data_IF_251350566448
#
_entry.id   IF_251350566448
#
_cell.length_a   1.000
_cell.length_b   1.000
_cell.length_c   1.000
_cell.angle_alpha   90.00
_cell.angle_beta   90.00
_cell.angle_gamma   90.00
#
_symmetry.space_group_name_H-M   'P 1'
#
loop_
_entity.id
_entity.type
_entity.pdbx_description
1 polymer ?
#
# COMPACT_ATOMS: atom_id res chain seq x y z
N UNK A 1 -22.85 -16.85 -4.13
CA UNK A 1 -22.00 -16.41 -3.77
C UNK A 1 -21.97 -15.13 -5.13
N UNK A 2 -21.80 -14.42 -5.39
CA UNK A 2 -22.12 -13.54 -6.22
C UNK A 2 -21.51 -13.68 -6.75
N UNK A 3 -21.39 -13.58 -8.12
CA UNK A 3 -20.62 -13.52 -9.45
C UNK A 3 -21.07 -12.94 -10.59
N UNK A 4 -20.16 -12.17 -11.56
CA UNK A 4 -21.06 -11.50 -12.65
C UNK A 4 -20.43 -12.70 -14.00
N UNK A 5 -20.93 -13.94 -14.69
CA UNK A 5 -20.55 -14.74 -15.61
C UNK A 5 -19.86 -13.63 -16.72
N UNK A 6 -20.45 -12.53 -16.74
CA UNK A 6 -20.70 -11.58 -18.62
C UNK A 6 -19.33 -11.00 -18.05
N UNK A 7 -18.99 -10.10 -16.82
CA UNK A 7 -17.37 -9.39 -16.72
C UNK A 7 -16.55 -10.61 -16.43
N UNK A 8 -16.74 -11.53 -16.08
CA UNK A 8 -15.28 -12.89 -16.50
C UNK A 8 -15.38 -13.27 -18.05
N UNK A 9 -16.32 -13.33 -18.46
CA UNK A 9 -16.01 -13.73 -20.08
C UNK A 9 -15.36 -12.39 -20.50
N UNK A 10 -15.43 -11.12 -20.47
CA UNK A 10 -14.82 -10.38 -21.43
C UNK A 10 -13.78 -9.77 -20.95
N UNK A 11 -13.23 -10.20 -19.38
CA UNK A 11 -12.06 -10.48 -19.02
C UNK A 11 -10.90 -11.48 -19.89
N UNK A 12 -11.91 -12.70 -19.65
CA UNK A 12 -10.96 -14.08 -20.19
C UNK A 12 -10.88 -13.65 -21.84
N UNK A 13 -11.72 -13.02 -22.51
CA UNK A 13 -11.61 -13.13 -23.83
C UNK A 13 -10.89 -11.63 -24.30
N UNK A 14 -10.82 -10.57 -23.68
CA UNK A 14 -9.90 -10.03 -23.69
C UNK A 14 -8.17 -10.19 -23.73
N UNK A 15 -8.11 -10.62 -22.26
CA UNK A 15 -6.68 -11.60 -21.86
C UNK A 15 -6.75 -12.51 -23.22
N UNK A 16 -7.26 -13.37 -23.68
CA UNK A 16 -7.10 -14.18 -25.54
C UNK A 16 -6.62 -13.06 -26.23
N UNK A 17 -7.21 -12.04 -26.48
CA UNK A 17 -7.11 -11.03 -27.43
C UNK A 17 -5.73 -10.29 -27.36
N UNK A 18 -5.21 -10.09 -26.45
CA UNK A 18 -4.60 -9.04 -26.24
C UNK A 18 -3.78 -9.48 -24.20
N UNK A 19 -2.84 -10.45 -24.57
CA UNK A 19 -2.45 -11.14 -23.03
C UNK A 19 -1.35 -10.19 -22.94
N UNK A 20 -1.02 -9.44 -22.93
CA UNK A 20 0.23 -7.91 -22.37
C UNK A 20 -0.42 -7.48 -21.43
N UNK A 21 -1.76 -7.37 -21.01
CA UNK A 21 -2.25 -7.14 -20.04
C UNK A 21 -1.97 -7.83 -19.11
N UNK A 22 -1.44 -9.10 -18.78
CA UNK A 22 -0.63 -9.65 -17.86
C UNK A 22 0.61 -8.82 -17.51
N UNK A 23 1.11 -8.40 -18.34
CA UNK A 23 2.40 -7.65 -18.08
C UNK A 23 1.99 -6.21 -17.15
N UNK A 24 1.25 -5.44 -17.45
CA UNK A 24 1.14 -3.95 -17.22
C UNK A 24 0.81 -4.33 -15.17
N UNK A 25 1.66 -5.50 -14.54
CA UNK A 25 1.60 -5.28 -13.60
C UNK A 25 1.19 -4.35 -12.27
N UNK A 26 1.78 -3.33 -12.69
CA UNK A 26 1.36 -1.78 -12.41
C UNK A 26 0.21 -1.29 -12.36
N UNK A 27 -0.64 -1.70 -13.51
CA UNK A 27 -2.20 -1.09 -13.69
C UNK A 27 -3.16 -2.48 -13.27
N UNK A 28 -3.06 -3.52 -13.93
CA UNK A 28 -3.78 -4.53 -13.48
C UNK A 28 -3.07 -5.47 -13.02
N UNK A 29 -4.00 -6.12 -11.66
CA UNK A 29 -3.39 -7.05 -11.29
C UNK A 29 -3.98 -8.61 -11.43
N UNK A 30 -4.53 -9.40 -11.96
CA UNK A 30 -5.30 -10.50 -12.08
C UNK A 30 -4.40 -11.85 -11.44
N UNK A 31 -4.98 -12.70 -10.70
CA UNK A 31 -4.47 -13.70 -9.89
C UNK A 31 -5.79 -14.79 -10.33
N UNK A 32 -5.25 -16.16 -10.13
CA UNK A 32 -6.33 -17.34 -10.07
C UNK A 32 -7.47 -17.17 -9.17
N UNK A 33 -7.39 -16.08 -8.13
CA UNK A 33 -8.51 -16.51 -6.77
C UNK A 33 -9.24 -14.86 -7.81
N UNK A 34 -9.05 -14.21 -8.53
CA UNK A 34 -9.97 -13.39 -9.43
C UNK A 34 -11.37 -14.06 -9.63
N UNK A 35 -11.14 -15.70 -10.19
CA UNK A 35 -12.06 -16.27 -10.86
C UNK A 35 -12.69 -17.36 -10.48
N UNK A 36 -14.08 -18.10 -10.28
CA UNK A 36 -14.91 -18.48 -9.68
C UNK A 36 -14.92 -20.14 -9.87
N UNK A 37 -15.09 -20.29 -11.07
CA UNK A 37 -15.10 -21.71 -11.29
C UNK A 37 -14.01 -22.08 -11.70
N UNK A 38 -13.39 -23.72 -11.48
CA UNK A 38 -12.57 -24.30 -11.43
C UNK A 38 -12.73 -24.15 -13.45
N UNK A 39 -13.06 -24.37 -14.11
CA UNK A 39 -12.88 -23.90 -15.27
C UNK A 39 -12.53 -22.66 -15.85
N UNK A 40 -12.80 -21.61 -15.45
CA UNK A 40 -13.00 -19.83 -15.72
C UNK A 40 -11.15 -20.19 -14.96
N UNK A 41 -10.62 -20.82 -13.93
CA UNK A 41 -9.31 -20.65 -13.63
C UNK A 41 -8.20 -21.62 -14.33
N UNK A 42 -8.66 -23.09 -14.59
CA UNK A 42 -7.85 -23.34 -15.95
C UNK A 42 -7.69 -22.58 -16.73
N UNK A 43 -8.65 -22.02 -17.15
CA UNK A 43 -8.84 -21.33 -18.34
C UNK A 43 -7.64 -19.85 -18.32
N UNK A 44 -7.90 -19.31 -17.32
CA UNK A 44 -6.91 -17.96 -16.95
C UNK A 44 -5.48 -18.62 -16.47
N UNK A 45 -5.10 -20.08 -16.08
CA UNK A 45 -4.12 -20.29 -16.16
C UNK A 45 -3.41 -20.67 -17.57
N UNK A 46 -3.82 -21.26 -18.30
CA UNK A 46 -3.69 -21.37 -19.56
C UNK A 46 -3.21 -20.08 -20.41
N UNK A 47 -4.12 -19.37 -20.24
CA UNK A 47 -3.66 -17.94 -20.59
C UNK A 47 -1.85 -17.41 -19.93
N UNK A 48 -2.23 -17.35 -19.27
CA UNK A 48 -0.62 -16.99 -18.08
C UNK A 48 -0.07 -17.61 -18.87
N UNK A 49 -0.06 -19.06 -18.53
CA UNK A 49 1.37 -20.03 -18.91
C UNK A 49 1.51 -20.03 -20.29
N UNK A 50 0.89 -19.76 -21.32
CA UNK A 50 0.96 -19.22 -22.81
C UNK A 50 1.40 -18.40 -23.15
N UNK A 51 1.44 -17.08 -22.11
CA UNK A 51 1.66 -15.27 -22.43
C UNK A 51 3.21 -15.67 -21.82
N UNK A 52 3.91 -16.38 -20.63
CA UNK A 52 4.79 -16.36 -19.91
C UNK A 52 5.85 -17.36 -20.72
N UNK A 53 5.34 -18.48 -21.91
CA UNK A 53 6.07 -18.88 -23.16
C UNK A 53 6.29 -18.19 -24.23
N UNK A 54 5.66 -16.59 -23.97
CA UNK A 54 6.35 -16.01 -24.82
C UNK A 54 5.46 -15.55 -25.84
N UNK A 55 4.26 -16.19 -26.09
CA UNK A 55 2.98 -15.90 -27.25
C UNK A 55 2.39 -14.66 -27.12
N UNK A 56 2.81 -13.36 -27.77
CA UNK A 56 2.07 -11.73 -27.69
C UNK A 56 0.90 -12.26 -28.07
N UNK A 57 0.22 -13.61 -28.86
CA UNK A 57 -1.29 -13.39 -29.38
C UNK A 57 -1.20 -15.22 -29.54
N UNK A 58 -2.29 -15.32 -28.57
CA UNK A 58 -3.16 -16.82 -28.03
C UNK A 58 -4.44 -16.82 -29.00
N UNK A 59 -4.53 -17.97 -29.29
CA UNK A 59 -5.43 -18.52 -30.37
C UNK A 59 -6.06 -19.82 -30.21
N UNK A 60 -7.80 -20.28 -30.31
CA UNK A 60 -8.43 -21.56 -29.77
C UNK A 60 -7.58 -22.33 -29.62
N UNK A 61 -6.64 -22.59 -30.94
CA UNK A 61 -5.86 -23.99 -31.35
C UNK A 61 -4.63 -23.66 -30.00
N UNK A 62 -4.20 -23.07 -29.72
CA UNK A 62 -3.32 -22.48 -28.39
C UNK A 62 -3.73 -23.57 -27.33
N UNK A 63 -4.80 -23.04 -26.94
CA UNK A 63 -5.27 -23.06 -25.55
C UNK A 63 -5.74 -24.51 -25.36
N UNK A 64 -6.49 -25.42 -26.76
CA UNK A 64 -6.84 -26.81 -27.04
C UNK A 64 -5.50 -27.53 -26.51
N UNK A 65 -4.04 -27.38 -27.11
CA UNK A 65 -3.03 -27.70 -27.07
C UNK A 65 -2.41 -27.85 -25.49
N UNK A 66 -2.63 -26.49 -24.94
CA UNK A 66 -1.97 -26.56 -23.88
C UNK A 66 -2.89 -27.20 -22.91
N UNK A 67 -4.27 -27.79 -22.94
CA UNK A 67 -5.21 -28.62 -22.02
C UNK A 67 -4.90 -30.16 -23.10
N UNK A 68 -4.56 -30.08 -23.72
CA UNK A 68 -4.27 -31.31 -24.31
C UNK A 68 -3.14 -32.52 -23.06
N UNK A 69 -2.00 -31.24 -22.76
CA UNK A 69 -0.92 -32.35 -21.46
C UNK A 69 -1.32 -32.49 -20.40
N UNK A 70 -2.36 -32.04 -19.68
CA UNK A 70 -3.13 -32.35 -18.54
C UNK A 70 -4.36 -33.11 -18.50
N UNK A 71 -4.68 -33.99 -18.92
CA UNK A 71 -5.45 -35.09 -18.58
C UNK A 71 -6.89 -34.40 -17.84
N UNK A 72 -6.45 -34.22 -16.35
CA UNK A 72 -7.65 -33.05 -15.57
C UNK A 72 -8.25 -31.85 -16.04
N UNK A 73 -7.24 -31.07 -16.52
CA UNK A 73 -7.72 -29.88 -16.97
C UNK A 73 -8.44 -29.98 -18.36
N UNK A 74 -7.94 -31.14 -18.83
CA UNK A 74 -8.77 -31.59 -20.64
C UNK A 74 -9.99 -31.82 -20.00
N UNK A 75 -10.15 -32.77 -19.18
CA UNK A 75 -11.48 -33.32 -18.62
C UNK A 75 -12.70 -32.22 -18.08
N UNK A 76 -11.55 -31.24 -17.47
CA UNK A 76 -12.49 -29.97 -16.89
C UNK A 76 -13.25 -29.02 -18.30
N UNK A 77 -12.21 -28.82 -19.16
CA UNK A 77 -12.26 -27.74 -20.60
C UNK A 77 -13.45 -28.93 -21.38
N UNK A 78 -13.48 -29.83 -21.70
CA UNK A 78 -14.46 -30.38 -22.28
C UNK A 78 -16.11 -30.48 -21.94
N UNK A 79 -15.85 -30.80 -20.46
CA UNK A 79 -16.98 -30.79 -19.50
C UNK A 79 -17.64 -29.19 -19.66
N UNK A 80 -17.27 -28.06 -20.02
CA UNK A 80 -17.66 -26.72 -19.91
C UNK A 80 -17.88 -25.99 -21.16
N UNK A 81 -17.93 -27.55 -22.24
CA UNK A 81 -17.82 -27.05 -24.12
C UNK A 81 -16.88 -25.72 -24.45
N UNK A 82 -15.73 -26.43 -23.87
CA UNK A 82 -14.43 -25.16 -23.92
C UNK A 82 -14.14 -24.79 -25.24
N UNK A 83 -14.93 -25.08 -26.27
CA UNK A 83 -14.22 -24.82 -27.33
C UNK A 83 -15.32 -23.61 -27.85
N UNK A 84 -16.72 -24.20 -27.99
CA UNK A 84 -17.80 -22.82 -28.03
C UNK A 84 -17.91 -22.31 -27.55
N UNK A 85 -17.22 -22.16 -25.79
CA UNK A 85 -16.91 -20.82 -24.74
C UNK A 85 -16.13 -19.99 -25.72
N UNK A 86 -14.41 -20.69 -26.33
CA UNK A 86 -13.80 -19.31 -26.63
C UNK A 86 -14.07 -18.94 -27.93
N UNK A 87 -14.85 -19.93 -28.70
CA UNK A 87 -15.47 -19.23 -29.93
C UNK A 87 -16.49 -17.57 -29.38
N UNK A 88 -17.42 -18.10 -28.16
CA UNK A 88 -18.00 -16.73 -27.81
C UNK A 88 -17.69 -15.87 -27.06
N UNK A 89 -16.57 -16.30 -26.94
CA UNK A 89 -15.62 -15.46 -26.31
C UNK A 89 -14.55 -13.82 -27.49
N UNK A 90 -14.42 -14.93 -28.80
CA UNK A 90 -13.73 -14.29 -29.75
C UNK A 90 -14.84 -13.25 -30.33
N UNK A 91 -16.06 -13.79 -30.78
CA UNK A 91 -17.44 -12.97 -31.09
C UNK A 91 -17.95 -11.82 -30.35
N UNK A 92 -18.10 -12.09 -29.10
CA UNK A 92 -18.81 -11.22 -28.10
C UNK A 92 -17.59 -9.98 -27.20
N UNK A 93 -16.73 -10.31 -26.76
CA UNK A 93 -15.64 -9.79 -26.03
C UNK A 93 -15.39 -8.53 -26.91
N UNK A 94 -16.00 -7.58 -26.09
CA UNK A 94 -15.62 -5.81 -25.96
C UNK A 94 -13.90 -5.22 -25.56
N UNK A 95 -12.98 -5.22 -26.64
CA UNK A 95 -11.72 -5.02 -26.62
C UNK A 95 -11.39 -3.42 -25.82
N UNK A 96 -12.29 -2.89 -26.31
CA UNK A 96 -12.04 -1.68 -25.87
C UNK A 96 -12.02 -0.83 -24.22
N UNK A 97 -12.95 -2.27 -23.58
CA UNK A 97 -13.81 -1.79 -22.48
C UNK A 97 -12.95 -2.18 -21.13
N UNK A 98 -11.71 -3.09 -22.00
CA UNK A 98 -11.08 -3.98 -20.66
C UNK A 98 -10.76 -2.95 -19.27
N UNK A 99 -10.44 -2.16 -19.17
CA UNK A 99 -10.60 -1.24 -18.13
C UNK A 99 -12.03 -1.19 -16.98
N UNK A 100 -12.90 -0.69 -17.54
CA UNK A 100 -14.24 -1.05 -17.47
C UNK A 100 -14.40 -2.78 -16.50
N UNK A 101 -14.24 -3.82 -17.25
CA UNK A 101 -14.83 -4.83 -16.87
C UNK A 101 -13.26 -5.37 -15.54
N UNK A 102 -12.47 -4.70 -15.88
CA UNK A 102 -10.88 -5.11 -14.90
C UNK A 102 -11.87 -4.32 -13.33
N UNK A 103 -12.40 -3.17 -13.46
CA UNK A 103 -12.76 -2.85 -12.03
C UNK A 103 -14.21 -3.03 -11.90
N UNK A 104 -14.93 -3.45 -12.58
CA UNK A 104 -16.22 -4.62 -11.77
C UNK A 104 -16.05 -5.81 -11.38
N UNK A 105 -15.13 -6.68 -12.18
CA UNK A 105 -14.26 -7.80 -11.27
C UNK A 105 -13.76 -7.64 -10.08
N UNK A 106 -12.79 -6.40 -9.93
CA UNK A 106 -12.40 -6.34 -8.80
C UNK A 106 -13.22 -5.79 -7.52
N UNK A 107 -14.29 -5.14 -7.91
CA UNK A 107 -15.53 -5.00 -7.45
C UNK A 107 -16.09 -6.09 -6.74
N UNK A 108 -16.38 -6.73 -7.71
CA UNK A 108 -17.85 -8.00 -7.30
C UNK A 108 -16.67 -8.96 -6.78
N UNK A 109 -15.52 -8.88 -6.66
CA UNK A 109 -14.51 -9.98 -5.97
C UNK A 109 -14.24 -9.55 -4.51
N UNK A 110 -13.89 -8.76 -4.17
CA UNK A 110 -14.09 -7.45 -3.00
C UNK A 110 -15.20 -7.99 -2.30
N UNK A 111 -16.22 -7.76 -2.95
CA UNK A 111 -18.31 -8.28 -1.98
C UNK A 111 -17.69 -9.72 -1.44
N UNK A 112 -17.40 -10.22 -2.77
CA UNK A 112 -17.43 -11.49 -2.74
C UNK A 112 -16.61 -12.19 -1.35
N UNK A 113 -15.43 -11.50 -1.05
CA UNK A 113 -14.79 -11.67 -0.22
C UNK A 113 -15.43 -11.39 1.00
N UNK A 114 -16.06 -10.22 1.02
CA UNK A 114 -16.48 -9.66 2.04
C UNK A 114 -17.95 -10.63 3.01
N UNK A 115 -18.48 -11.05 1.67
CA UNK A 115 -19.72 -11.99 2.17
C UNK A 115 -19.28 -13.40 2.65
N UNK A 116 -17.79 -14.01 2.40
CA UNK A 116 -17.36 -14.76 2.89
C UNK A 116 -17.06 -15.15 4.07
N UNK A 117 -16.91 -13.66 4.47
CA UNK A 117 -16.27 -13.08 6.24
C UNK A 117 -17.16 -13.05 6.98
N UNK A 118 -18.34 -13.26 5.89
CA UNK A 118 -19.76 -12.58 6.87
C UNK A 118 -20.49 -10.94 6.89
N UNK A 119 -19.53 -10.37 6.17
CA UNK A 119 -20.19 -9.11 6.21
C UNK A 119 -21.37 -8.96 5.34
N UNK A 120 -22.20 -8.57 5.58
CA UNK A 120 -23.55 -7.95 4.79
C UNK A 120 -23.56 -7.17 3.69
N UNK A 121 -23.75 -7.71 2.76
CA UNK A 121 -22.96 -6.42 1.42
C UNK A 121 -24.74 -6.47 0.23
N UNK A 122 -25.77 -6.58 0.77
CA UNK A 122 -26.80 -6.16 0.41
C UNK A 122 -27.20 -4.74 0.07
N UNK A 123 -26.71 -4.27 0.67
CA UNK A 123 -26.48 -2.92 0.04
C UNK A 123 -25.77 -1.57 -0.94
N UNK A 124 -24.60 -2.69 -1.33
CA UNK A 124 -23.57 -2.48 -2.35
C UNK A 124 -24.16 -3.32 -4.19
N UNK A 125 -24.63 -4.68 -3.48
CA UNK A 125 -24.97 -5.61 -4.66
C UNK A 125 -26.13 -6.42 -4.53
N UNK A 126 -27.31 -6.20 -5.56
CA UNK A 126 -28.64 -7.25 -5.42
C UNK A 126 -28.60 -7.99 -6.38
N UNK A 127 -28.52 -9.09 -6.26
CA UNK A 127 -28.56 -10.67 -7.10
C UNK A 127 -29.97 -10.54 -8.02
N UNK A 128 -30.78 -10.17 -7.45
CA UNK A 128 -31.91 -10.84 -7.44
C UNK A 128 -32.85 -9.14 -7.77
N UNK A 129 -32.67 -8.68 -9.69
CA UNK A 129 -33.50 -8.14 -10.30
C UNK A 129 -34.94 -7.80 -10.41
N UNK A 130 -35.83 -8.52 -9.83
CA UNK A 130 -36.89 -8.18 -9.90
C UNK A 130 -37.67 -7.37 -9.12
N UNK A 131 -36.65 -6.64 -7.86
CA UNK A 131 -37.10 -5.90 -7.21
C UNK A 131 -36.77 -4.55 -7.80
N UNK A 132 -37.62 -3.35 -7.96
CA UNK A 132 -37.01 -2.15 -8.43
C UNK A 132 -35.96 -0.99 -7.57
N UNK A 133 -35.74 -1.81 -6.16
CA UNK A 133 -34.69 -1.18 -5.55
C UNK A 133 -33.36 -1.95 -5.75
N UNK A 134 -33.24 -2.78 -6.33
CA UNK A 134 -32.07 -3.67 -6.65
C UNK A 134 -31.43 -2.90 -7.65
N UNK A 135 -32.11 -2.15 -8.64
CA UNK A 135 -31.98 -1.31 -10.26
C UNK A 135 -31.34 -0.25 -9.73
N UNK A 136 -31.42 0.34 -7.97
CA UNK A 136 -31.16 1.10 -7.97
C UNK A 136 -29.72 0.96 -7.17
N UNK A 137 -29.89 -0.17 -6.27
CA UNK A 137 -28.55 -0.33 -5.61
C UNK A 137 -27.67 -0.65 -6.49
N UNK A 138 -27.96 -1.58 -7.50
CA UNK A 138 -26.85 -1.87 -8.71
C UNK A 138 -26.63 -0.83 -9.76
N UNK A 139 -27.17 -0.24 -9.85
CA UNK A 139 -26.79 1.68 -11.03
C UNK A 139 -25.45 2.45 -9.79
N UNK A 140 -26.13 2.32 -8.07
CA UNK A 140 -24.83 2.99 -7.30
C UNK A 140 -24.02 2.11 -7.36
N UNK A 141 -23.88 0.73 -7.56
CA UNK A 141 -22.44 0.14 -7.37
C UNK A 141 -21.84 0.03 -8.49
N UNK A 142 -22.27 0.24 -9.64
CA UNK A 142 -21.78 0.97 -10.93
C UNK A 142 -20.95 2.25 -10.75
N UNK A 143 -20.93 3.13 -10.21
CA UNK A 143 -20.41 4.18 -9.71
C UNK A 143 -19.57 4.32 -8.58
N UNK A 144 -19.46 3.44 -7.84
CA UNK A 144 -18.43 3.19 -7.17
C UNK A 144 -17.34 2.52 -7.30
N UNK A 145 -15.98 3.01 -6.19
CA UNK A 145 -14.71 2.18 -6.51
C UNK A 145 -14.41 1.10 -5.42
N UNK A 146 -13.62 0.54 -6.06
CA UNK A 146 -12.90 -0.49 -4.99
C UNK A 146 -13.37 0.16 -3.57
N UNK A 147 -11.96 1.24 -3.61
CA UNK A 147 -11.53 2.27 -2.61
C UNK A 147 -12.92 2.79 -1.37
N UNK A 148 -13.64 2.96 -2.14
CA UNK A 148 -15.28 3.28 -1.43
C UNK A 148 -15.63 2.39 -1.46
N UNK A 149 -16.00 1.32 -1.93
CA UNK A 149 -16.90 0.04 -0.91
C UNK A 149 -15.79 -0.43 0.36
N UNK A 150 -14.66 -0.18 0.04
CA UNK A 150 -13.83 -1.02 1.08
C UNK A 150 -13.72 0.22 2.56
N UNK A 151 -14.34 1.28 1.89
CA UNK A 151 -14.01 2.55 2.90
C UNK A 151 -15.69 2.60 3.98
N UNK A 152 -16.70 1.89 3.15
CA UNK A 152 -17.56 2.52 3.63
C UNK A 152 -18.37 0.97 4.45
N UNK A 153 -17.60 -0.30 4.27
CA UNK A 153 -17.64 -1.15 4.89
C UNK A 153 -16.76 -0.94 6.48
N UNK A 154 -15.56 -0.72 6.27
CA UNK A 154 -14.44 -0.51 7.32
C UNK A 154 -15.45 1.18 8.30
N UNK A 155 -16.24 2.20 7.72
CA UNK A 155 -16.65 2.40 7.60
C UNK A 155 -17.96 2.21 9.34
N UNK A 156 -18.52 1.24 8.36
CA UNK A 156 -19.62 0.36 9.39
C UNK A 156 -18.83 -0.75 10.59
N UNK A 157 -18.16 -1.13 10.53
CA UNK A 157 -17.07 -1.47 11.23
C UNK A 157 -16.82 -0.49 12.63
N UNK A 158 -16.23 0.41 12.01
CA UNK A 158 -15.78 1.74 12.87
C UNK A 158 -17.03 2.01 13.78
N UNK A 159 -18.33 2.04 12.96
CA UNK A 159 -19.42 2.60 14.24
C UNK A 159 -19.63 1.80 15.17
N UNK A 160 -19.63 0.09 14.99
CA UNK A 160 -20.15 -1.08 15.50
C UNK A 160 -19.36 -0.68 16.73
N UNK A 161 -17.46 -0.81 16.34
CA UNK A 161 -16.60 -0.58 17.33
C UNK A 161 -16.72 0.42 18.23
N UNK A 162 -17.00 1.68 17.62
CA UNK A 162 -17.54 2.80 18.55
C UNK A 162 -18.09 2.81 19.71
N UNK A 163 -19.17 2.21 19.57
CA UNK A 163 -20.51 1.55 20.62
C UNK A 163 -19.97 1.22 21.87
N UNK A 164 -19.10 0.19 21.97
CA UNK A 164 -18.51 -0.83 22.74
C UNK A 164 -17.15 -0.06 23.21
N UNK A 165 -16.40 0.14 22.16
CA UNK A 165 -14.91 0.85 22.68
C UNK A 165 -15.24 2.62 23.31
N UNK A 166 -15.17 2.29 24.92
CA UNK A 166 -15.17 3.68 25.08
C UNK A 166 -14.40 4.86 24.31
N UNK A 167 -15.17 5.55 23.92
CA UNK A 167 -13.73 6.62 23.45
C UNK A 167 -13.23 7.36 24.71
N UNK A 168 -12.02 7.43 25.34
CA UNK A 168 -11.69 7.94 26.61
C UNK A 168 -11.41 9.21 26.07
N UNK A 169 -11.92 9.71 25.48
CA UNK A 169 -12.17 11.20 24.72
C UNK A 169 -12.48 12.37 25.57
N UNK A 170 -13.23 11.71 26.45
CA UNK A 170 -13.84 12.97 27.37
C UNK A 170 -13.33 12.71 28.92
N UNK A 171 -12.56 12.09 29.16
CA UNK A 171 -12.15 12.58 31.02
C UNK A 171 -11.76 13.95 31.25
N UNK A 172 -12.51 14.19 32.20
CA UNK A 172 -12.93 15.27 32.84
C UNK A 172 -11.71 15.35 34.09
N UNK A 173 -10.51 15.24 34.41
CA UNK A 173 -9.50 15.63 35.64
C UNK A 173 -9.38 17.00 36.20
N UNK A 174 -9.30 16.98 37.32
CA UNK A 174 -9.01 17.86 38.30
C UNK A 174 -7.50 18.28 38.17
N UNK A 175 -7.01 19.63 37.38
CA UNK A 175 -5.82 19.70 37.59
C UNK A 175 -4.89 19.75 38.58
N UNK A 176 -5.52 18.90 39.96
CA UNK A 176 -4.77 18.71 40.87
C UNK A 176 -4.32 16.99 41.00
N UNK A 177 -5.58 16.54 40.29
CA UNK A 177 -5.66 15.06 40.35
C UNK A 177 -4.27 14.50 39.81
N UNK A 178 -3.51 13.30 40.31
CA UNK A 178 -2.53 12.48 40.34
C UNK A 178 -1.29 13.17 39.95
N UNK A 179 -1.05 14.38 40.54
CA UNK A 179 -0.32 15.51 40.34
C UNK A 179 1.27 14.92 41.27
N UNK A 180 0.98 14.71 42.28
CA UNK A 180 2.29 14.27 43.18
C UNK A 180 2.73 12.47 42.14
N UNK A 181 2.15 11.62 41.76
CA UNK A 181 2.59 10.99 40.75
C UNK A 181 3.20 11.60 39.49
N UNK A 182 2.24 12.57 38.94
CA UNK A 182 3.34 13.09 37.64
C UNK A 182 4.76 13.52 38.21
N UNK A 183 4.92 14.33 39.30
CA UNK A 183 5.92 15.41 40.17
C UNK A 183 7.14 13.90 40.14
N UNK A 184 6.82 12.70 40.95
CA UNK A 184 7.58 11.50 41.26
C UNK A 184 8.04 11.14 39.71
N UNK A 185 7.43 11.09 38.80
CA UNK A 185 7.85 10.40 37.13
C UNK A 185 9.00 11.57 36.75
N UNK A 186 8.70 13.08 37.19
CA UNK A 186 9.34 13.89 36.92
C UNK A 186 10.95 13.44 37.50
N UNK A 187 11.34 13.25 38.59
CA UNK A 187 12.32 12.90 39.21
C UNK A 187 12.62 11.87 38.86
N UNK A 188 11.93 10.51 38.70
CA UNK A 188 12.54 9.33 38.16
C UNK A 188 13.06 9.25 36.74
N UNK A 189 12.09 10.07 35.75
CA UNK A 189 12.94 10.13 34.50
C UNK A 189 12.38 11.85 33.81
N UNK A 190 13.63 11.87 33.11
CA UNK A 190 13.11 13.55 32.60
C UNK A 190 12.34 13.15 31.12
N UNK A 191 11.59 13.91 30.99
CA UNK A 191 10.43 13.84 29.58
C UNK A 191 11.38 14.77 28.61
N UNK A 192 12.29 13.45 28.34
CA UNK A 192 12.99 14.01 27.12
C UNK A 192 12.71 12.67 26.19
N UNK A 193 12.31 13.21 24.50
CA UNK A 193 11.94 12.34 23.42
C UNK A 193 13.26 11.27 23.02
N UNK A 194 13.51 10.60 22.60
CA UNK A 194 14.68 10.24 21.84
C UNK A 194 15.61 11.31 20.69
N UNK A 195 16.84 11.21 21.04
CA UNK A 195 17.34 12.20 20.05
C UNK A 195 17.62 12.46 18.02
N UNK A 196 17.44 13.63 17.90
CA UNK A 196 17.20 13.97 16.31
C UNK A 196 18.50 13.77 15.78
N UNK A 197 18.69 13.91 14.56
CA UNK A 197 20.04 14.13 13.78
C UNK A 197 20.28 15.77 14.35
N UNK A 198 20.93 16.07 14.73
CA UNK A 198 21.71 17.53 14.79
C UNK A 198 21.29 18.58 16.40
N UNK A 199 21.84 19.22 16.86
CA UNK A 199 21.70 20.13 17.94
C UNK A 199 20.79 20.76 18.12
N UNK A 200 20.60 21.55 17.03
CA UNK A 200 19.20 22.41 17.48
C UNK A 200 18.22 21.65 17.83
N UNK A 201 17.36 20.94 16.93
CA UNK A 201 16.16 20.37 16.86
C UNK A 201 15.80 19.64 18.55
N UNK A 202 17.00 18.76 19.04
CA UNK A 202 17.28 18.43 20.37
C UNK A 202 17.14 19.52 21.78
N UNK A 203 17.57 20.86 20.85
CA UNK A 203 17.39 21.59 22.34
C UNK A 203 16.18 22.35 22.17
N UNK A 204 15.35 22.39 20.36
CA UNK A 204 14.11 23.08 20.88
C UNK A 204 12.87 21.94 20.90
N UNK A 205 13.37 20.89 20.98
CA UNK A 205 11.91 19.85 21.21
C UNK A 205 12.10 19.17 22.13
N UNK A 206 13.28 19.01 22.88
CA UNK A 206 13.64 17.71 23.96
C UNK A 206 13.72 16.59 23.05
N UNK A 207 14.26 16.54 21.72
CA UNK A 207 14.14 15.13 21.36
C UNK A 207 12.49 14.95 20.11
N UNK A 208 12.48 13.65 20.01
CA UNK A 208 11.11 13.10 19.13
C UNK A 208 10.66 11.97 20.52
N UNK A 209 9.44 12.81 21.44
CA UNK A 209 8.16 12.35 21.87
C UNK A 209 7.47 11.35 21.20
N UNK A 210 7.16 10.57 21.46
CA UNK A 210 5.64 9.73 21.62
C UNK A 210 4.90 10.38 21.45
N UNK A 211 3.61 10.09 20.87
CA UNK A 211 2.35 11.26 21.02
C UNK A 211 2.43 12.68 20.71
N UNK A 212 3.91 13.08 20.35
CA UNK A 212 3.36 14.72 19.96
C UNK A 212 3.76 14.67 18.19
N UNK A 213 2.89 15.88 18.04
CA UNK A 213 3.14 16.56 16.45
C UNK A 213 4.06 17.48 15.89
N UNK A 214 5.12 17.43 15.67
CA UNK A 214 5.94 18.39 15.06
C UNK A 214 5.88 18.82 13.40
N UNK A 215 5.52 20.05 13.13
CA UNK A 215 5.54 20.63 12.23
C UNK A 215 6.84 21.67 11.99
N UNK A 216 7.65 21.33 10.90
CA UNK A 216 8.85 21.83 10.45
C UNK A 216 8.91 22.59 9.07
N UNK A 217 8.75 23.87 8.75
CA UNK A 217 8.46 24.67 7.50
C UNK A 217 10.01 25.14 7.07
N UNK A 218 10.31 25.30 6.23
CA UNK A 218 11.43 25.94 5.76
C UNK A 218 11.08 26.22 3.90
N UNK A 219 11.98 26.95 3.44
CA UNK A 219 12.05 27.35 2.14
C UNK A 219 12.10 26.12 0.68
N UNK A 220 11.85 26.26 -0.55
CA UNK A 220 12.40 25.37 -0.91
C UNK A 220 13.57 25.03 -1.22
N UNK A 221 14.27 23.63 -1.62
CA UNK A 221 15.40 23.64 -1.50
C UNK A 221 16.57 23.72 -0.60
N UNK A 222 15.96 23.94 0.83
CA UNK A 222 17.15 23.88 2.16
C UNK A 222 17.32 22.88 2.39
N UNK A 223 16.83 21.92 1.89
CA UNK A 223 17.49 20.30 2.51
C UNK A 223 16.04 19.52 3.30
N UNK A 224 14.80 20.18 3.57
CA UNK A 224 13.76 19.76 4.24
C UNK A 224 13.95 17.92 4.17
N UNK A 225 13.27 17.77 3.22
CA UNK A 225 13.61 15.97 3.17
C UNK A 225 14.69 15.26 3.60
N UNK A 226 15.82 15.85 3.00
CA UNK A 226 17.15 15.12 3.61
C UNK A 226 17.25 15.37 5.10
N UNK A 227 16.98 16.37 5.64
CA UNK A 227 16.56 16.60 7.26
C UNK A 227 15.52 15.24 8.20
N UNK A 228 14.34 15.50 7.28
CA UNK A 228 13.40 14.44 7.38
C UNK A 228 14.23 12.96 7.41
N UNK A 229 14.60 12.36 6.44
CA UNK A 229 15.26 11.37 6.45
C UNK A 229 16.25 11.24 7.02
N UNK A 230 17.52 11.83 7.54
CA UNK A 230 18.28 12.17 8.32
C UNK A 230 18.04 11.88 9.87
N UNK A 231 16.87 12.53 10.21
CA UNK A 231 16.46 12.05 11.33
C UNK A 231 15.35 10.80 11.79
N UNK A 232 14.66 10.58 10.69
CA UNK A 232 14.19 9.13 11.08
C UNK A 232 14.95 8.32 10.42
N UNK A 233 16.53 8.53 9.88
CA UNK A 233 17.39 7.23 10.04
C UNK A 233 18.31 7.07 11.15
N UNK A 234 17.95 8.25 11.97
CA UNK A 234 18.91 8.65 13.52
C UNK A 234 17.96 7.79 14.40
N UNK A 235 17.02 7.63 14.16
CA UNK A 235 16.10 7.19 14.93
C UNK A 235 15.75 5.67 15.01
N UNK A 236 15.96 4.86 13.49
CA UNK A 236 15.83 3.60 12.68
C UNK A 236 17.54 2.89 13.17
N UNK A 237 18.40 3.49 12.69
CA UNK A 237 19.55 2.60 12.82
C UNK A 237 20.44 3.04 13.88
N UNK A 238 20.75 2.02 14.79
CA UNK A 238 21.57 2.15 15.97
C UNK A 238 22.89 2.41 15.42
N UNK A 239 23.43 2.40 14.26
CA UNK A 239 24.99 2.59 13.87
C UNK A 239 24.90 2.87 12.66
N UNK A 240 25.97 4.19 12.80
CA UNK A 240 26.15 5.03 11.55
C UNK A 240 27.85 4.59 10.93
N UNK A 241 28.24 4.82 9.98
CA UNK A 241 29.78 5.28 9.38
C UNK A 241 30.17 6.95 9.31
N UNK A 242 31.17 7.66 10.35
CA UNK A 242 31.38 8.91 10.39
C UNK A 242 33.11 8.75 9.82
N UNK A 243 32.98 9.78 8.46
CA UNK A 243 34.19 9.83 8.04
C UNK A 243 35.42 10.32 8.06
N UNK A 244 35.12 10.91 9.31
CA UNK A 244 35.83 11.95 10.09
C UNK A 244 36.80 11.37 11.27
N UNK A 245 36.34 10.26 12.01
CA UNK A 245 36.90 9.16 12.47
C UNK A 245 37.13 8.07 11.77
N UNK A 246 36.56 7.79 10.61
CA UNK A 246 36.81 6.29 10.18
C UNK A 246 36.19 5.03 10.55
N UNK A 247 35.40 5.43 11.47
CA UNK A 247 34.66 4.28 12.14
C UNK A 247 33.18 4.49 12.18
N UNK A 248 32.61 3.11 12.80
CA UNK A 248 31.38 2.82 12.89
C UNK A 248 30.21 3.35 14.45
N UNK A 249 30.06 4.50 14.41
CA UNK A 249 29.57 4.93 15.54
C UNK A 249 27.91 4.69 15.93
N UNK A 250 27.68 4.46 17.43
CA UNK A 250 26.51 3.65 17.61
C UNK A 250 25.86 5.25 18.37
N UNK A 251 24.59 5.03 18.11
CA UNK A 251 23.16 6.35 17.64
C UNK A 251 22.71 6.04 18.78
N UNK A 252 22.59 4.67 19.64
CA UNK A 252 22.02 4.09 20.60
C UNK A 252 20.05 4.05 20.22
N UNK A 253 19.70 4.17 19.10
CA UNK A 253 18.56 4.21 18.70
C UNK A 253 17.92 2.84 17.73
N UNK A 254 16.80 2.55 17.51
CA UNK A 254 16.16 1.20 17.00
C UNK A 254 14.78 1.20 16.99
N UNK A 255 14.08 2.36 16.73
CA UNK A 255 12.97 2.58 16.79
C UNK A 255 12.21 2.22 15.17
N UNK A 256 10.65 1.66 15.11
CA UNK A 256 10.44 1.22 13.58
C UNK A 256 9.60 2.93 13.15
N UNK A 257 10.17 2.92 12.20
CA UNK A 257 10.00 4.38 11.37
C UNK A 257 8.83 3.94 10.14
N UNK A 258 8.19 5.04 9.90
CA UNK A 258 7.05 5.38 8.58
C UNK A 258 7.18 6.57 8.22
N UNK A 259 7.94 6.09 6.72
CA UNK A 259 8.22 7.43 6.01
C UNK A 259 7.16 7.39 4.64
N UNK A 260 6.51 8.85 5.44
CA UNK A 260 5.49 8.88 3.75
C UNK A 260 6.13 9.91 2.94
N UNK A 261 6.66 9.73 1.80
CA UNK A 261 7.04 10.65 0.77
C UNK A 261 5.57 10.72 -0.47
N UNK A 262 5.09 11.93 -0.63
CA UNK A 262 4.80 12.95 -1.47
C UNK A 262 5.40 12.99 -2.77
N UNK A 263 6.34 13.32 -3.12
CA UNK A 263 7.38 13.58 -4.25
C UNK A 263 8.34 12.54 -4.72
N UNK A 264 8.74 12.63 -3.18
CA UNK A 264 10.26 12.09 -3.87
C UNK A 264 9.93 10.36 -4.17
N UNK A 265 10.37 8.83 -5.11
CA UNK A 265 10.30 7.87 -5.40
C UNK A 265 11.63 7.06 -4.45
N UNK A 266 11.23 5.84 -3.99
CA UNK A 266 11.60 5.02 -3.16
C UNK A 266 13.31 5.02 -3.55
N UNK A 267 13.65 4.76 -4.57
CA UNK A 267 14.95 5.17 -5.04
C UNK A 267 15.32 6.64 -4.47
N UNK A 268 15.48 7.22 -4.81
CA UNK A 268 15.46 8.58 -4.33
C UNK A 268 15.90 8.69 -2.28
N UNK A 269 15.10 7.86 -1.64
CA UNK A 269 14.96 8.32 -0.21
C UNK A 269 15.98 6.99 0.27
N UNK A 270 16.18 6.04 -0.46
CA UNK A 270 17.19 4.91 -0.55
C UNK A 270 18.66 5.53 -0.72
N UNK A 271 18.90 6.17 -1.42
CA UNK A 271 20.15 7.42 -1.70
C UNK A 271 20.25 8.38 -0.65
N UNK A 272 19.54 8.60 0.20
CA UNK A 272 19.74 9.52 1.34
C UNK A 272 20.15 9.15 2.40
N UNK A 273 19.02 7.85 2.07
CA UNK A 273 19.69 6.58 3.31
C UNK A 273 20.85 6.03 3.53
N UNK A 274 21.15 5.77 2.44
CA UNK A 274 22.74 5.15 1.91
C UNK A 274 23.94 6.19 2.37
N UNK A 275 22.97 8.05 2.22
CA UNK A 275 24.70 8.54 2.34
C UNK A 275 24.02 8.86 3.66
N UNK A 276 22.71 8.85 4.79
CA UNK A 276 23.05 8.84 5.92
C UNK A 276 24.01 8.14 6.67
N UNK A 277 23.89 6.59 6.34
CA UNK A 277 24.42 5.51 7.00
C UNK A 277 25.79 5.43 6.78
N UNK A 278 26.32 5.79 5.38
CA UNK A 278 28.10 5.82 5.18
C UNK A 278 28.67 7.32 5.07
N UNK A 279 27.84 8.53 5.44
CA UNK A 279 28.50 9.19 5.58
C UNK A 279 29.32 10.00 4.17
N UNK A 280 28.93 9.36 3.54
CA UNK A 280 29.07 9.50 1.81
C UNK A 280 27.84 10.38 1.35
N UNK A 281 28.62 11.59 0.22
CA UNK A 281 27.85 12.78 -0.52
C UNK A 281 27.14 11.75 -1.33
N UNK A 282 25.53 12.26 -1.28
CA UNK A 282 24.52 11.63 -2.24
C UNK A 282 24.91 12.13 -3.38
N UNK A 283 25.50 12.79 -4.24
CA UNK A 283 25.85 13.47 -4.97
C UNK A 283 26.73 11.91 -5.91
N UNK A 284 27.46 11.15 -4.95
CA UNK A 284 28.35 10.31 -5.45
C UNK A 284 27.18 8.81 -5.56
N UNK A 285 25.97 8.75 -4.90
CA UNK A 285 25.37 7.60 -5.47
C UNK A 285 24.75 8.33 -6.85
N UNK A 286 24.34 9.21 -7.20
CA UNK A 286 24.35 9.65 -8.67
C UNK A 286 25.25 9.19 -9.48
N UNK A 287 25.82 9.49 -9.39
CA UNK A 287 27.30 9.42 -10.63
C UNK A 287 27.68 8.09 -10.41
N UNK A 288 27.94 7.25 -9.46
CA UNK A 288 28.51 5.67 -9.54
C UNK A 288 29.89 5.47 -9.14
N UNK A 289 30.34 6.62 -8.96
CA UNK A 289 32.00 6.98 -8.51
C UNK A 289 32.32 7.07 -7.34
N UNK A 290 32.32 5.49 -7.11
CA UNK A 290 33.16 5.34 -5.87
C UNK A 290 34.77 4.86 -5.97
N UNK A 291 35.48 5.25 -4.80
CA UNK A 291 37.02 4.15 -4.46
C UNK A 291 36.40 3.22 -3.83
N UNK A 292 37.69 2.13 -3.87
CA UNK A 292 37.28 0.86 -3.32
C UNK A 292 37.22 0.85 -1.46
N UNK A 293 37.65 1.93 -1.19
CA UNK A 293 37.16 2.19 0.55
C UNK A 293 35.81 2.73 0.57
N UNK A 294 34.82 3.19 -0.13
CA UNK A 294 33.40 3.82 -0.30
C UNK A 294 32.98 2.63 -0.29
N UNK A 295 33.58 1.46 -1.45
CA UNK A 295 32.75 0.51 -1.85
C UNK A 295 32.14 -0.35 -0.89
N UNK A 296 33.23 -0.79 0.40
CA UNK A 296 33.32 -1.37 1.56
C UNK A 296 32.51 -0.53 2.40
N UNK A 297 32.29 0.37 2.83
CA UNK A 297 31.73 1.07 3.37
C UNK A 297 30.07 0.97 2.92
N UNK A 298 29.53 1.35 1.50
CA UNK A 298 28.38 0.73 1.52
C UNK A 298 27.67 -0.80 1.21
N UNK A 299 28.73 -1.68 1.38
CA UNK A 299 28.75 -3.31 1.37
C UNK A 299 28.08 -3.10 2.55
N UNK A 300 29.12 -3.20 3.49
CA UNK A 300 28.45 -2.99 5.11
C UNK A 300 27.46 -2.15 5.67
N UNK A 301 27.03 -0.90 4.76
CA UNK A 301 25.96 -0.59 5.30
C UNK A 301 24.52 -1.21 4.33
N UNK A 302 24.59 -1.93 3.32
CA UNK A 302 23.65 -2.37 2.44
C UNK A 302 23.47 -3.93 3.54
N UNK A 303 24.82 -4.75 4.44
CA UNK A 303 24.31 -5.54 5.47
C UNK A 303 23.16 -4.98 6.47
N UNK A 304 24.03 -3.67 7.05
CA UNK A 304 23.37 -2.88 8.23
C UNK A 304 21.51 -2.72 7.73
N UNK A 305 21.40 -2.65 6.55
CA UNK A 305 20.06 -1.95 5.69
C UNK A 305 18.93 -3.51 6.24
N UNK A 306 20.11 -4.62 5.75
CA UNK A 306 18.96 -5.87 6.07
C UNK A 306 18.98 -6.20 7.04
N UNK A 307 19.63 -6.08 8.29
CA UNK A 307 19.57 -6.71 9.74
C UNK A 307 18.29 -5.54 10.30
N UNK A 308 18.22 -4.25 9.79
CA UNK A 308 17.05 -3.67 10.42
C UNK A 308 16.45 -3.01 9.42
N UNK A 309 16.10 -4.41 8.58
CA UNK A 309 15.19 -3.63 7.96
C UNK A 309 13.81 -3.47 8.21
N UNK A 310 13.37 -4.12 8.86
CA UNK A 310 11.85 -3.69 10.06
C UNK A 310 11.81 -2.68 10.70
N UNK A 311 12.75 -1.44 10.62
CA UNK A 311 13.39 -0.56 11.61
C UNK A 311 12.88 0.78 10.34
N UNK A 312 12.72 0.81 9.20
CA UNK A 312 12.63 1.71 8.24
C UNK A 312 11.41 1.01 6.75
N UNK A 313 9.95 1.37 7.41
CA UNK A 313 9.37 1.46 6.01
C UNK A 313 9.15 2.69 5.42
N UNK A 314 9.00 2.66 4.06
CA UNK A 314 8.58 3.81 2.58
C UNK A 314 7.32 3.44 2.50
N UNK A 315 6.52 4.57 2.55
CA UNK A 315 5.20 4.59 1.72
C UNK A 315 5.50 6.30 0.77
N UNK A 316 5.50 5.68 -0.50
CA UNK A 316 5.15 6.94 -1.56
C UNK A 316 3.92 7.10 -2.24
N UNK A 317 3.25 7.96 -1.49
CA UNK A 317 1.79 8.76 -1.93
C UNK A 317 2.03 10.13 -2.56
N UNK A 318 1.66 10.29 -3.69
CA UNK A 318 1.79 11.52 -4.82
C UNK A 318 0.31 12.00 -4.74
N UNK A 319 -1.08 11.78 -4.55
CA UNK A 319 -2.05 12.51 -4.12
C UNK A 319 -2.20 12.06 -2.89
N UNK A 320 -1.96 12.37 -1.88
CA UNK A 320 -2.64 11.99 -0.39
C UNK A 320 -4.36 12.31 -0.41
N UNK A 321 -5.09 11.72 0.11
CA UNK A 321 -6.47 12.31 0.82
C UNK A 321 -6.35 12.09 2.67
N UNK A 322 -6.29 12.80 3.19
CA UNK A 322 -6.86 12.83 4.68
C UNK A 322 -6.82 10.78 5.14
N UNK A 323 -8.20 10.78 4.61
CA UNK A 323 -8.47 8.81 4.76
C UNK A 323 -7.53 8.38 4.47
N UNK A 324 -6.87 8.43 3.62
CA UNK A 324 -5.74 7.64 3.15
C UNK A 324 -4.83 7.61 3.87
N UNK A 325 -3.98 9.10 4.38
CA UNK A 325 -3.23 9.46 5.03
C UNK A 325 -3.57 8.55 6.48
N UNK A 326 -4.66 8.99 7.19
CA UNK A 326 -4.89 8.03 8.30
C UNK A 326 -4.95 6.68 8.26
N UNK A 327 -4.89 5.93 7.47
CA UNK A 327 -5.41 4.54 7.00
C UNK A 327 -4.15 4.10 6.95
N UNK A 328 -2.91 4.30 6.12
CA UNK A 328 -1.89 3.83 6.32
C UNK A 328 -0.88 4.32 7.59
N UNK A 329 -1.24 4.85 8.37
CA UNK A 329 -0.33 5.21 9.22
C UNK A 329 -0.90 4.29 10.90
N UNK A 330 -2.48 4.53 10.76
CA UNK A 330 -3.05 3.18 11.46
C UNK A 330 -2.84 1.88 11.26
N UNK A 331 -2.73 1.43 10.02
CA UNK A 331 -2.61 0.18 9.56
C UNK A 331 -1.34 -0.41 10.21
N UNK A 332 -0.14 0.69 9.16
CA UNK A 332 1.33 0.56 9.72
C UNK A 332 1.55 0.15 10.94
N UNK A 333 0.87 1.48 11.88
CA UNK A 333 1.00 1.07 13.35
C UNK A 333 0.64 -0.04 14.38
N UNK A 334 -0.67 -0.27 13.52
CA UNK A 334 -1.00 -1.51 14.21
C UNK A 334 -0.67 -2.99 13.81
N UNK A 335 0.18 -3.14 12.63
CA UNK A 335 0.73 -4.58 12.01
C UNK A 335 2.31 -4.67 12.35
N UNK A 336 3.03 -3.42 12.13
CA UNK A 336 4.20 -3.22 12.20
C UNK A 336 4.96 -2.70 13.56
N UNK A 337 4.05 -1.92 14.14
CA UNK A 337 4.66 -1.31 15.60
C UNK A 337 5.13 -0.45 15.28
N UNK A 338 4.53 0.90 14.84
CA UNK A 338 5.29 2.11 14.27
C UNK A 338 5.69 3.05 15.19
N UNK A 339 6.56 3.50 15.50
CA UNK A 339 7.21 4.16 16.91
C UNK A 339 6.83 5.59 16.49
N UNK A 340 7.51 5.52 15.27
CA UNK A 340 7.47 7.28 14.62
C UNK A 340 7.16 7.10 13.04
N UNK A 341 6.46 8.63 12.94
CA UNK A 341 5.63 8.28 11.39
C UNK A 341 6.43 10.22 10.74
N UNK A 342 6.78 9.71 9.61
CA UNK A 342 7.53 11.49 9.05
C UNK A 342 6.10 10.98 7.84
N UNK A 343 5.92 12.45 7.55
CA UNK A 343 5.37 13.10 6.45
C UNK A 343 5.79 14.16 5.81
N UNK A 344 6.66 13.71 4.48
CA UNK A 344 7.36 14.63 3.59
C UNK A 344 6.71 14.88 2.20
N UNK A 345 5.38 15.85 1.91
CA UNK A 345 5.60 17.17 3.06
C UNK A 345 4.21 17.13 2.88
N UNK A 346 3.38 17.83 3.86
CA UNK A 346 2.31 18.56 3.49
C UNK A 346 1.88 19.82 2.37
N UNK A 347 0.87 18.70 1.45
CA UNK A 347 0.48 20.29 0.21
C UNK A 347 -0.87 19.60 0.14
N UNK A 348 -1.61 21.04 -0.47
CA UNK A 348 -2.68 20.82 -0.54
C UNK A 348 -3.01 20.34 -2.28
N UNK A 349 -2.77 19.32 -2.56
CA UNK A 349 -3.10 18.79 -3.43
C UNK A 349 -4.42 18.71 -4.52
N UNK A 350 -5.30 18.47 -5.40
CA UNK A 350 -6.37 18.77 -6.08
C UNK A 350 -7.07 17.59 -5.04
N UNK A 351 -6.91 16.10 -4.74
CA UNK A 351 -7.85 15.53 -3.96
C UNK A 351 -8.13 15.86 -2.81
N UNK A 352 -7.40 16.66 -2.25
CA UNK A 352 -7.40 17.02 -0.46
C UNK A 352 -8.29 18.72 -1.00
N UNK A 353 -8.15 19.28 -2.05
CA UNK A 353 -8.77 20.89 -2.71
C UNK A 353 -10.44 20.11 -2.53
N UNK A 354 -10.27 18.66 -3.04
CA UNK A 354 -11.99 18.42 -3.30
C UNK A 354 -12.95 18.08 -1.90
N UNK A 355 -11.82 17.31 -1.21
CA UNK A 355 -12.25 16.97 0.04
C UNK A 355 -13.09 18.50 0.84
N UNK A 356 -12.03 19.17 0.92
CA UNK A 356 -12.40 21.00 1.81
C UNK A 356 -13.32 21.51 0.71
N UNK A 357 -13.83 21.02 -0.47
CA UNK A 357 -14.88 21.83 -1.17
C UNK A 357 -16.12 20.96 -0.58
N UNK A 358 -16.46 19.71 -0.37
CA UNK A 358 -17.36 19.18 0.09
C UNK A 358 -18.00 19.58 1.44
N UNK A 359 -17.35 20.44 2.49
CA UNK A 359 -17.38 21.00 4.05
C UNK A 359 -18.42 21.97 3.81
N UNK A 360 -18.48 22.36 2.47
CA UNK A 360 -18.97 24.06 2.26
C UNK A 360 -20.76 23.70 2.19
#
# INVERSE_FOLDING_TARGET
MIQDKSTIQQILGALIKHPQYLSQSDKYILTVSDFTTKFEKCLFNAIENLYENGLNKIQIIDIENFFENDPISKDIFEKNNGIEFLQDLDVYTDENNFEYYYNKLKKINLLRDYQKIGIDISSFYAEDLTNPKSFEINQKFELLTVSEIAAQVKKRLLNIEGKYLKNDVTEVESASENIETLIQSFYDHADVGLPLQGIYFNEILNGARKGTLCIRSAGSGTGKTRQAVGDACYLAFPIRYNSQTCEWEQTGNSEKILFIATEQDFNEIRKMILAYLTDINESRFRYGDFSDREKKIIEQAVILLKEYEDNFYIVRMPNPTIELVKHIIRENCLTKDIGYVFYDYIFIGPSLLNEFKGFN
#
